data_IF_069821518828
#
_entry.id   IF_069821518828
#
_cell.length_a   1.000
_cell.length_b   1.000
_cell.length_c   1.000
_cell.angle_alpha   90.00
_cell.angle_beta   90.00
_cell.angle_gamma   90.00
#
_symmetry.space_group_name_H-M   'P 1'
#
loop_
_entity.id
_entity.type
_entity.pdbx_description
1 polymer ?
#
# COMPACT_ATOMS: atom_id res chain seq x y z
N UNK A 1 35.16 3.75 -10.43
CA UNK A 1 33.92 3.67 -10.51
C UNK A 1 33.09 4.25 -9.66
N UNK A 2 33.57 4.37 -8.42
CA UNK A 2 33.29 5.15 -7.36
C UNK A 2 32.33 6.84 -7.90
N UNK A 3 33.34 7.56 -8.75
CA UNK A 3 33.04 8.87 -9.48
C UNK A 3 31.90 8.70 -10.02
N UNK A 4 31.90 7.36 -10.96
CA UNK A 4 30.64 7.14 -11.72
C UNK A 4 29.41 7.13 -10.90
N UNK A 5 29.42 6.31 -9.98
CA UNK A 5 28.03 5.77 -9.17
C UNK A 5 27.63 7.24 -8.09
N UNK A 6 28.38 8.14 -7.81
CA UNK A 6 28.46 9.31 -7.25
C UNK A 6 27.55 10.17 -8.62
N UNK A 7 28.06 10.10 -9.26
CA UNK A 7 27.38 11.13 -10.71
C UNK A 7 25.93 11.34 -11.04
N UNK A 8 26.17 9.44 -10.25
CA UNK A 8 24.40 8.67 -11.10
C UNK A 8 23.60 9.01 -10.40
N UNK A 9 24.25 9.01 -9.08
CA UNK A 9 23.32 9.25 -7.83
C UNK A 9 22.79 10.82 -7.70
N UNK A 10 23.65 12.19 -7.87
CA UNK A 10 23.61 13.32 -8.08
C UNK A 10 22.27 13.59 -9.14
N UNK A 11 22.20 12.97 -9.76
CA UNK A 11 21.35 12.73 -11.18
C UNK A 11 19.58 12.72 -11.07
N UNK A 12 19.77 11.66 -9.77
CA UNK A 12 18.07 10.99 -9.17
C UNK A 12 17.12 12.13 -9.12
N UNK A 13 18.23 13.25 -8.65
CA UNK A 13 16.97 14.42 -8.46
C UNK A 13 16.27 14.97 -9.63
N UNK A 14 16.42 15.03 -10.93
CA UNK A 14 16.20 15.41 -11.92
C UNK A 14 14.95 14.98 -12.55
N UNK A 15 13.96 15.44 -12.00
CA UNK A 15 12.46 14.77 -12.86
C UNK A 15 12.37 14.47 -14.25
N UNK A 16 13.00 14.24 -15.22
CA UNK A 16 13.69 14.70 -16.44
C UNK A 16 14.22 13.13 -17.01
N UNK A 17 14.58 13.20 -18.49
CA UNK A 17 15.05 12.03 -19.11
C UNK A 17 16.48 11.41 -18.36
N UNK A 18 17.06 12.49 -17.91
CA UNK A 18 18.39 11.76 -17.20
C UNK A 18 18.86 10.77 -15.91
N UNK A 19 17.39 11.07 -15.27
CA UNK A 19 17.16 10.36 -13.79
C UNK A 19 16.97 8.98 -14.12
N UNK A 20 15.93 8.71 -15.22
CA UNK A 20 15.56 7.65 -15.94
C UNK A 20 16.67 6.87 -15.93
N UNK A 21 17.59 7.30 -17.08
CA UNK A 21 18.86 6.70 -17.18
C UNK A 21 19.93 6.26 -16.02
N UNK A 22 19.74 7.20 -15.39
CA UNK A 22 20.81 7.02 -14.23
C UNK A 22 20.05 6.08 -13.20
N UNK A 23 18.69 6.16 -12.91
CA UNK A 23 17.81 4.93 -12.54
C UNK A 23 18.95 3.25 -12.87
N UNK A 24 18.19 3.50 -14.47
CA UNK A 24 18.72 2.27 -14.99
C UNK A 24 20.21 1.70 -14.82
N UNK A 25 20.57 2.87 -15.09
CA UNK A 25 22.36 2.57 -14.33
C UNK A 25 22.60 1.52 -13.19
N UNK A 26 22.25 2.57 -12.27
CA UNK A 26 22.06 2.11 -11.03
C UNK A 26 21.72 0.62 -10.72
N UNK A 27 20.45 0.33 -11.49
CA UNK A 27 20.12 -0.81 -10.99
C UNK A 27 20.66 -1.76 -11.74
N UNK A 28 21.78 -2.12 -13.43
CA UNK A 28 22.27 -2.32 -13.60
C UNK A 28 24.05 -2.88 -13.15
N UNK A 29 24.48 -1.59 -11.96
CA UNK A 29 25.24 -1.99 -11.74
C UNK A 29 24.80 -2.84 -10.51
N UNK A 30 23.71 -2.95 -9.94
CA UNK A 30 22.99 -4.00 -8.73
C UNK A 30 24.02 -3.52 -7.12
N UNK A 31 23.87 -4.79 -7.05
CA UNK A 31 24.43 -4.68 -5.63
C UNK A 31 25.53 -3.91 -5.28
N UNK A 32 26.57 -3.62 -6.27
CA UNK A 32 27.73 -2.83 -5.82
C UNK A 32 27.38 -1.33 -5.66
N UNK A 33 26.37 -0.45 -6.52
CA UNK A 33 25.78 0.51 -6.02
C UNK A 33 24.89 0.94 -4.87
N UNK A 34 24.80 -0.05 -4.47
CA UNK A 34 23.85 -0.16 -2.60
C UNK A 34 24.51 0.86 -1.86
N UNK A 35 25.90 0.68 -1.43
CA UNK A 35 26.67 1.06 -0.02
C UNK A 35 26.40 2.97 -0.93
N UNK A 36 27.15 3.23 -2.07
CA UNK A 36 27.01 4.53 -2.44
C UNK A 36 25.69 5.31 -2.35
N UNK A 37 24.82 4.66 -2.82
CA UNK A 37 23.94 5.43 -2.71
C UNK A 37 22.79 5.37 -1.27
N UNK A 38 22.77 4.36 -0.52
CA UNK A 38 23.36 4.52 0.61
C UNK A 38 23.40 5.90 1.17
N UNK A 39 25.03 6.29 1.11
CA UNK A 39 25.91 7.09 1.84
C UNK A 39 25.05 8.43 0.91
N UNK A 40 24.69 8.80 0.10
CA UNK A 40 24.28 9.67 -0.90
C UNK A 40 22.92 9.81 -0.63
N UNK A 41 22.33 8.90 -0.11
CA UNK A 41 20.38 9.49 0.14
C UNK A 41 20.19 10.47 1.12
N UNK A 42 21.05 11.22 1.99
CA UNK A 42 20.20 12.07 2.55
C UNK A 42 20.45 13.51 1.93
N UNK A 43 21.47 13.54 0.60
CA UNK A 43 21.62 14.36 -0.27
C UNK A 43 20.57 14.68 -1.25
N UNK A 44 19.92 13.67 -1.34
CA UNK A 44 18.77 13.84 -2.79
C UNK A 44 17.41 14.39 -2.11
N UNK A 45 16.52 15.16 -2.69
CA UNK A 45 15.20 15.65 -2.78
C UNK A 45 14.35 14.26 -2.78
N UNK A 46 12.84 14.76 -2.48
CA UNK A 46 12.12 13.77 -2.31
C UNK A 46 12.26 12.88 -3.90
N UNK A 47 12.39 13.63 -4.85
CA UNK A 47 12.21 12.54 -6.28
C UNK A 47 13.30 11.90 -6.13
N UNK A 48 14.74 12.22 -6.03
CA UNK A 48 16.12 11.28 -5.50
C UNK A 48 15.43 10.45 -4.51
N UNK A 49 15.22 10.90 -3.73
CA UNK A 49 14.82 9.88 -2.65
C UNK A 49 13.71 8.28 -3.21
N UNK A 50 12.71 8.83 -3.61
CA UNK A 50 11.48 8.30 -4.23
C UNK A 50 12.06 7.28 -5.63
N UNK A 51 13.38 7.57 -6.29
CA UNK A 51 13.90 7.21 -7.37
C UNK A 51 15.09 6.30 -6.76
N UNK A 52 15.15 6.49 -6.10
CA UNK A 52 16.82 5.34 -4.92
C UNK A 52 15.87 4.10 -4.28
N UNK A 53 14.73 4.43 -3.80
CA UNK A 53 14.30 3.25 -3.23
C UNK A 53 13.58 2.13 -4.19
N UNK A 54 12.78 3.17 -5.41
CA UNK A 54 12.99 2.40 -6.65
C UNK A 54 14.49 1.10 -6.89
N UNK A 55 15.40 1.62 -7.50
CA UNK A 55 16.85 1.06 -7.57
C UNK A 55 16.90 0.10 -6.22
N UNK A 56 16.16 0.35 -4.85
CA UNK A 56 16.73 -0.64 -3.71
C UNK A 56 15.44 -2.05 -3.76
N UNK A 57 14.26 -1.51 -4.25
CA UNK A 57 13.58 -2.73 -4.81
C UNK A 57 13.63 -3.53 -5.88
N UNK A 58 14.23 -2.67 -7.26
CA UNK A 58 14.52 -3.71 -8.40
C UNK A 58 16.19 -4.11 -7.95
N UNK A 59 17.09 -3.77 -7.57
CA UNK A 59 18.20 -4.74 -6.99
C UNK A 59 18.14 -5.73 -5.91
N UNK A 60 16.99 -5.24 -5.24
CA UNK A 60 16.53 -6.25 -4.24
C UNK A 60 17.55 -6.99 -2.98
N UNK A 61 18.74 -6.09 -2.55
CA UNK A 61 19.48 -6.53 -1.88
C UNK A 61 19.02 -5.62 -0.32
N UNK A 62 19.27 -6.60 0.50
CA UNK A 62 18.70 -6.42 2.38
C UNK A 62 19.92 -5.19 2.98
N UNK A 63 21.01 -4.72 2.26
CA UNK A 63 21.58 -3.85 2.69
C UNK A 63 21.38 -2.25 3.10
N UNK A 64 20.17 -2.23 2.20
CA UNK A 64 19.29 -0.79 1.89
C UNK A 64 18.09 -0.78 3.05
N UNK A 65 18.34 -2.33 3.92
CA UNK A 65 17.31 -1.95 5.16
C UNK A 65 17.27 -1.00 6.27
N UNK A 66 18.23 -0.47 6.50
CA UNK A 66 18.50 0.76 7.85
C UNK A 66 18.50 1.86 6.83
N UNK A 67 18.37 2.08 5.84
CA UNK A 67 18.28 3.47 4.97
C UNK A 67 16.92 3.32 4.68
N UNK A 68 16.12 2.00 3.99
CA UNK A 68 14.72 2.29 4.16
C UNK A 68 13.67 2.84 5.90
N UNK A 69 14.65 2.18 6.82
CA UNK A 69 13.84 2.29 8.48
C UNK A 69 14.15 3.63 8.75
N UNK A 70 15.60 4.46 8.34
CA UNK A 70 15.63 5.64 8.25
C UNK A 70 14.57 6.71 7.49
N UNK A 71 14.51 6.58 6.26
CA UNK A 71 13.33 7.00 5.61
C UNK A 71 11.60 6.96 5.89
N UNK A 72 11.41 5.96 6.83
CA UNK A 72 10.17 6.36 7.61
C UNK A 72 9.87 7.54 8.69
N UNK A 73 10.94 8.18 8.87
CA UNK A 73 11.16 9.51 9.20
C UNK A 73 11.20 10.74 8.36
N UNK A 74 10.98 10.51 7.27
CA UNK A 74 10.98 11.53 6.34
C UNK A 74 9.76 12.91 6.40
N UNK A 75 9.80 13.83 6.05
CA UNK A 75 8.60 14.77 6.17
C UNK A 75 8.19 14.65 5.16
N UNK A 76 8.22 14.11 4.14
CA UNK A 76 7.55 13.74 2.58
C UNK A 76 6.29 12.05 3.21
N UNK A 77 4.84 12.61 2.71
CA UNK A 77 4.27 10.95 3.47
C UNK A 77 4.74 9.99 1.99
N UNK A 78 4.98 10.39 1.06
CA UNK A 78 4.93 9.37 -0.10
C UNK A 78 6.72 8.80 0.06
N UNK A 79 7.53 9.34 0.25
CA UNK A 79 8.64 9.04 0.55
C UNK A 79 8.39 7.82 1.83
N UNK A 80 7.56 8.20 3.05
CA UNK A 80 7.36 6.92 4.04
C UNK A 80 6.62 6.09 3.63
N UNK A 81 5.43 6.27 2.54
CA UNK A 81 5.00 5.27 2.36
C UNK A 81 5.69 4.19 1.59
N UNK A 82 6.60 4.89 0.56
CA UNK A 82 7.17 3.65 -0.39
C UNK A 82 8.11 3.30 0.49
N UNK A 83 9.30 3.74 1.45
CA UNK A 83 10.10 3.36 2.47
C UNK A 83 9.78 1.96 2.76
N UNK A 84 7.89 1.68 3.65
CA UNK A 84 7.26 0.72 4.37
C UNK A 84 7.20 0.15 3.31
N UNK A 85 6.37 -0.16 1.82
CA UNK A 85 6.08 -0.90 1.00
C UNK A 85 7.46 -1.36 0.51
N UNK A 86 8.76 -0.78 0.53
CA UNK A 86 9.68 -1.19 0.29
C UNK A 86 10.41 -2.49 0.93
N UNK A 87 10.68 -2.06 2.29
CA UNK A 87 10.57 -2.77 3.64
C UNK A 87 9.81 -4.37 3.85
N UNK A 88 8.68 -4.45 2.87
CA UNK A 88 8.13 -5.54 3.40
C UNK A 88 8.31 -6.17 1.89
N UNK A 89 8.09 -5.65 0.88
CA UNK A 89 8.21 -6.08 -0.28
C UNK A 89 9.80 -7.10 -0.27
N UNK A 90 10.90 -6.46 -0.04
CA UNK A 90 12.13 -6.97 0.45
C UNK A 90 12.14 -8.22 1.72
N UNK A 91 10.97 -7.98 2.55
CA UNK A 91 11.11 -8.54 3.43
C UNK A 91 12.32 -8.57 4.77
N UNK A 92 12.46 -7.38 5.11
CA UNK A 92 13.26 -6.80 5.91
C UNK A 92 12.41 -7.12 7.38
N UNK A 93 12.94 -8.22 7.75
CA UNK A 93 12.02 -8.47 9.09
C UNK A 93 12.56 -7.81 10.55
N UNK A 94 13.80 -7.39 10.45
CA UNK A 94 14.14 -6.23 11.02
C UNK A 94 13.20 -4.45 11.53
N UNK A 95 12.78 -4.30 10.54
CA UNK A 95 11.85 -3.15 10.00
C UNK A 95 10.56 -3.39 10.94
N UNK A 96 10.10 -4.25 11.35
CA UNK A 96 8.74 -4.42 12.26
C UNK A 96 8.56 -3.15 13.09
N UNK A 97 9.19 -3.03 14.15
CA UNK A 97 8.92 -1.90 15.03
C UNK A 97 9.29 -0.66 14.59
N UNK A 98 9.81 -0.45 13.51
CA UNK A 98 10.08 0.70 12.88
C UNK A 98 8.99 1.34 12.19
N UNK A 99 7.97 0.22 11.10
CA UNK A 99 7.16 0.38 11.01
C UNK A 99 6.00 0.70 11.76
N UNK A 100 5.82 0.24 12.40
CA UNK A 100 5.09 0.57 14.01
C UNK A 100 5.02 1.52 14.01
N UNK A 101 5.90 2.22 14.72
CA UNK A 101 6.60 3.65 15.11
C UNK A 101 6.10 4.46 14.26
N UNK A 102 5.75 4.36 12.85
CA UNK A 102 5.84 5.06 11.60
C UNK A 102 3.72 4.80 11.64
N UNK A 103 3.53 4.05 11.62
CA UNK A 103 2.16 4.12 11.81
C UNK A 103 1.63 4.44 13.05
N UNK A 104 1.84 4.73 14.26
CA UNK A 104 1.81 5.41 15.10
C UNK A 104 1.77 6.95 15.16
N UNK A 105 3.12 7.41 14.33
CA UNK A 105 3.17 8.56 14.01
C UNK A 105 2.34 9.04 13.00
N UNK A 106 1.65 8.30 11.82
CA UNK A 106 0.90 8.81 11.09
C UNK A 106 -0.99 9.18 11.53
N UNK A 107 -1.02 7.74 12.74
CA UNK A 107 -2.32 8.19 13.69
C UNK A 107 -2.26 9.52 14.04
N UNK A 108 -0.82 10.29 15.07
CA UNK A 108 -0.80 11.31 15.76
C UNK A 108 -1.10 12.23 14.72
N UNK A 109 -0.80 12.46 13.53
CA UNK A 109 -0.79 13.55 12.56
C UNK A 109 -2.63 13.49 11.94
N UNK A 110 -3.49 12.47 12.53
CA UNK A 110 -4.55 12.41 12.01
C UNK A 110 -4.96 12.29 10.40
N UNK A 111 -3.78 11.45 9.84
CA UNK A 111 -3.72 11.06 8.43
C UNK A 111 -5.44 10.36 8.01
N UNK A 112 -5.99 10.68 7.02
CA UNK A 112 -7.16 9.89 6.81
C UNK A 112 -6.53 8.60 6.63
N UNK A 113 -6.97 7.13 6.94
CA UNK A 113 -6.79 5.91 7.01
C UNK A 113 -6.78 5.74 5.78
N UNK A 114 -7.39 6.06 4.62
CA UNK A 114 -8.00 5.99 3.18
C UNK A 114 -6.88 6.70 2.37
N UNK A 115 -5.68 5.74 1.43
CA UNK A 115 -5.25 6.22 0.58
C UNK A 115 -3.63 6.26 1.26
N UNK A 116 -2.87 6.79 -0.08
CA UNK A 116 -1.20 7.09 0.24
C UNK A 116 -0.59 6.26 1.53
N UNK A 117 0.34 7.21 2.76
CA UNK A 117 1.04 6.58 3.47
C UNK A 117 0.47 5.62 4.70
N UNK A 118 -1.08 5.64 5.43
CA UNK A 118 -1.53 4.65 6.28
C UNK A 118 -2.23 3.81 5.24
N UNK A 119 -2.08 3.54 4.18
CA UNK A 119 -2.51 2.69 3.63
C UNK A 119 -1.26 1.60 3.44
N UNK A 120 -0.14 2.23 2.80
CA UNK A 120 0.87 1.61 2.22
C UNK A 120 1.28 0.79 3.86
N UNK A 121 1.85 1.87 4.48
CA UNK A 121 2.18 1.53 6.27
C UNK A 121 1.58 -0.13 6.87
N UNK A 122 0.39 0.12 6.48
CA UNK A 122 -1.06 -0.70 6.93
C UNK A 122 -0.21 -2.29 5.91
N UNK A 123 -0.28 -2.42 5.00
CA UNK A 123 -0.41 -3.14 3.95
C UNK A 123 1.11 -4.25 4.28
N UNK A 124 2.13 -3.03 4.59
CA UNK A 124 3.36 -3.25 5.34
C UNK A 124 3.64 -4.06 6.03
N UNK A 125 2.98 -3.69 7.34
CA UNK A 125 2.54 -4.27 8.68
C UNK A 125 1.93 -5.33 8.17
N UNK A 126 1.12 -6.01 7.23
CA UNK A 126 0.47 -7.35 7.12
C UNK A 126 1.26 -8.14 6.62
N UNK A 127 2.49 -7.67 5.44
CA UNK A 127 3.07 -8.71 5.18
C UNK A 127 4.31 -8.89 5.82
N UNK A 128 4.61 -8.28 6.28
CA UNK A 128 5.44 -8.44 7.86
C UNK A 128 5.08 -9.22 8.92
N UNK A 129 3.62 -9.67 8.46
CA UNK A 129 3.35 -10.53 9.61
C UNK A 129 3.18 -9.90 11.35
N UNK A 130 3.22 -8.34 10.95
CA UNK A 130 3.10 -7.14 12.19
C UNK A 130 1.42 -7.08 12.37
N UNK A 131 0.75 -7.05 11.55
CA UNK A 131 -0.74 -7.15 11.70
C UNK A 131 -1.46 -8.19 10.72
N UNK A 132 -2.72 -8.19 11.25
CA UNK A 132 -3.71 -9.90 10.96
C UNK A 132 -5.06 -8.56 10.65
N UNK A 133 -5.47 -8.55 9.04
CA UNK A 133 -6.82 -8.03 8.99
C UNK A 133 -7.41 -9.34 9.31
N UNK A 134 -8.93 -8.80 10.32
CA UNK A 134 -9.89 -9.94 10.81
C UNK A 134 -10.97 -9.84 8.98
N UNK A 135 -11.07 -10.79 8.79
CA UNK A 135 -11.81 -11.63 7.80
C UNK A 135 -12.68 -12.24 8.42
N UNK A 136 -14.06 -11.87 7.96
CA UNK A 136 -15.41 -12.25 8.86
C UNK A 136 -15.53 -13.78 7.81
N UNK A 137 -16.21 -14.44 8.45
CA UNK A 137 -16.62 -16.05 8.14
C UNK A 137 -17.50 -16.13 6.68
N UNK A 138 -18.19 -15.75 6.37
CA UNK A 138 -19.35 -15.27 5.16
C UNK A 138 -18.08 -14.77 3.57
N UNK A 139 -17.57 -13.83 4.35
CA UNK A 139 -16.17 -13.33 3.49
C UNK A 139 -15.68 -14.13 3.19
N UNK A 140 -14.75 -14.92 4.45
CA UNK A 140 -13.75 -15.89 4.22
C UNK A 140 -14.24 -16.86 3.19
N UNK A 141 -15.49 -17.22 3.40
CA UNK A 141 -15.77 -18.42 2.11
C UNK A 141 -16.19 -18.04 1.08
N UNK A 142 -16.64 -17.09 0.50
CA UNK A 142 -16.69 -16.69 -0.57
C UNK A 142 -15.56 -16.05 -1.85
N UNK A 143 -14.66 -16.03 -0.48
CA UNK A 143 -12.80 -16.47 -1.34
C UNK A 143 -12.83 -17.00 -1.79
N UNK A 144 -13.53 -18.56 -1.15
CA UNK A 144 -12.58 -19.87 -1.73
C UNK A 144 -13.49 -20.10 -2.70
N UNK A 145 -14.36 -20.00 -2.67
CA UNK A 145 -15.31 -19.44 -4.79
C UNK A 145 -14.49 -18.92 -5.43
N UNK A 146 -13.74 -17.76 -5.82
CA UNK A 146 -12.91 -17.25 -6.67
C UNK A 146 -11.67 -18.09 -7.72
N UNK A 147 -11.64 -17.82 -8.57
CA UNK A 147 -10.35 -18.07 -8.98
C UNK A 147 -9.09 -17.99 -8.10
N UNK A 148 -8.40 -19.08 -7.93
CA UNK A 148 -6.85 -18.87 -7.21
C UNK A 148 -6.05 -17.70 -7.76
N UNK A 149 -5.98 -17.33 -8.76
CA UNK A 149 -5.50 -15.85 -9.18
C UNK A 149 -6.07 -14.31 -9.32
N UNK A 150 -7.14 -14.52 -8.95
CA UNK A 150 -8.06 -13.60 -8.62
C UNK A 150 -7.88 -12.40 -7.88
N UNK A 151 -7.56 -11.08 -7.97
CA UNK A 151 -7.26 -10.35 -7.06
C UNK A 151 -8.19 -9.96 -5.59
N UNK A 152 -9.30 -10.46 -6.00
CA UNK A 152 -10.53 -10.52 -4.86
C UNK A 152 -11.83 -11.71 -4.40
N UNK A 153 -12.26 -11.11 -4.77
CA UNK A 153 -14.06 -11.76 -4.33
C UNK A 153 -15.13 -11.99 -5.55
N UNK A 154 -15.66 -12.92 -6.34
CA UNK A 154 -16.43 -12.34 -7.43
C UNK A 154 -17.41 -11.15 -6.85
N UNK A 155 -17.87 -10.11 -7.72
CA UNK A 155 -18.39 -9.14 -8.05
C UNK A 155 -20.01 -9.41 -7.28
N UNK A 156 -19.97 -10.25 -7.94
CA UNK A 156 -21.98 -11.15 -7.56
C UNK A 156 -22.14 -10.97 -6.23
N UNK A 157 -21.35 -11.09 -5.43
CA UNK A 157 -21.39 -11.02 -3.78
C UNK A 157 -20.68 -10.17 -3.24
N UNK A 158 -21.02 -9.04 -3.90
CA UNK A 158 -20.24 -7.63 -3.31
C UNK A 158 -21.11 -7.42 -2.02
N UNK A 159 -22.28 -7.22 -2.53
CA UNK A 159 -23.35 -6.87 -1.02
C UNK A 159 -23.37 -7.97 -0.13
N UNK A 160 -23.15 -9.35 -0.07
CA UNK A 160 -23.17 -9.99 1.03
C UNK A 160 -21.57 -9.33 1.73
N UNK A 161 -20.43 -8.80 0.99
CA UNK A 161 -19.42 -8.99 1.43
C UNK A 161 -19.55 -7.72 2.52
N UNK A 162 -19.97 -6.54 2.12
CA UNK A 162 -20.33 -5.13 2.47
C UNK A 162 -21.14 -5.77 3.95
N UNK A 163 -21.94 -5.95 3.55
CA UNK A 163 -23.09 -6.69 5.03
C UNK A 163 -22.34 -7.05 5.84
N UNK A 164 -21.88 -8.67 5.98
CA UNK A 164 -20.52 -9.22 7.00
C UNK A 164 -19.05 -8.58 7.05
N UNK A 165 -19.06 -7.84 6.22
CA UNK A 165 -17.87 -6.67 6.87
C UNK A 165 -18.55 -5.90 8.10
N UNK A 166 -19.54 -4.92 7.72
CA UNK A 166 -19.98 -4.02 8.40
C UNK A 166 -20.76 -4.71 9.72
N UNK A 167 -21.03 -6.01 9.79
CA UNK A 167 -22.11 -6.71 10.82
C UNK A 167 -20.58 -7.02 11.73
N UNK A 168 -19.37 -6.79 11.71
CA UNK A 168 -18.31 -7.46 12.20
C UNK A 168 -17.53 -6.25 12.40
N UNK A 169 -18.36 -5.07 12.47
CA UNK A 169 -17.69 -3.72 13.12
C UNK A 169 -16.66 -3.23 11.95
N UNK A 170 -16.68 -3.34 10.72
CA UNK A 170 -15.35 -2.84 9.99
C UNK A 170 -15.95 -2.08 8.87
N UNK A 171 -14.70 -1.11 8.73
CA UNK A 171 -14.99 -0.43 7.32
C UNK A 171 -14.05 0.38 6.51
N UNK A 172 -15.29 -0.74 4.94
CA UNK A 172 -14.64 -0.34 3.85
C UNK A 172 -14.01 1.24 3.78
N UNK A 173 -12.82 1.40 2.92
CA UNK A 173 -12.72 2.56 2.50
C UNK A 173 -12.51 2.94 1.56
N UNK A 174 -12.29 1.67 0.17
CA UNK A 174 -12.62 2.03 -1.13
C UNK A 174 -12.39 0.48 -1.65
N UNK A 175 -13.20 0.38 -3.23
CA UNK A 175 -13.24 -0.92 -3.93
C UNK A 175 -12.41 -0.83 -4.89
N UNK A 176 -11.48 -1.62 -4.97
CA UNK A 176 -11.06 -1.99 -6.63
C UNK A 176 -11.85 -3.10 -7.55
N UNK A 177 -12.14 -2.75 -8.68
CA UNK A 177 -12.48 -3.95 -9.62
C UNK A 177 -11.56 -4.64 -10.67
N UNK A 178 -11.99 -5.92 -10.87
CA UNK A 178 -10.69 -6.29 -11.72
C UNK A 178 -11.35 -7.53 -12.68
N UNK A 179 -11.05 -7.54 -14.16
CA UNK A 179 -11.29 -8.54 -14.75
C UNK A 179 -10.57 -9.51 -14.97
N UNK A 180 -10.98 -10.39 -14.90
CA UNK A 180 -9.67 -11.95 -15.09
C UNK A 180 -9.82 -12.51 -16.35
N UNK A 181 -9.91 -12.26 -17.29
CA UNK A 181 -9.59 -12.83 -19.10
C UNK A 181 -8.48 -13.72 -19.25
N UNK A 182 -9.04 -15.22 -19.47
CA UNK A 182 -7.95 -16.11 -20.32
C UNK A 182 -6.01 -15.83 -19.20
N UNK A 183 -6.49 -15.79 -18.06
CA UNK A 183 -5.11 -15.58 -17.29
C UNK A 183 -4.66 -14.26 -17.42
N UNK A 184 -5.34 -13.18 -17.55
CA UNK A 184 -5.03 -12.08 -17.22
C UNK A 184 -5.75 -11.42 -16.93
N UNK A 185 -5.42 -10.42 -15.69
CA UNK A 185 -6.32 -9.49 -14.87
C UNK A 185 -6.33 -7.98 -15.58
N UNK A 186 -7.02 -7.27 -15.62
CA UNK A 186 -6.94 -6.45 -15.95
C UNK A 186 -8.21 -5.02 -14.98
N UNK A 187 -7.34 -3.90 -14.71
CA UNK A 187 -8.27 -3.09 -13.70
C UNK A 187 -9.56 -2.84 -14.63
N UNK A 188 -10.90 -3.00 -13.65
CA UNK A 188 -11.86 -2.09 -14.24
C UNK A 188 -12.15 -0.58 -13.51
N UNK A 189 -12.63 -0.27 -14.39
CA UNK A 189 -13.02 1.18 -13.68
C UNK A 189 -14.24 0.92 -12.78
N UNK A 190 -14.04 1.38 -11.40
CA UNK A 190 -15.11 1.19 -10.58
C UNK A 190 -16.11 1.92 -11.21
N UNK A 191 -16.96 2.44 -10.07
CA UNK A 191 -17.87 3.23 -9.91
C UNK A 191 -17.55 5.01 -10.12
N UNK A 192 -18.25 6.07 -10.71
CA UNK A 192 -18.05 6.90 -10.85
C UNK A 192 -18.49 8.05 -9.05
N UNK A 193 -18.17 7.15 -8.01
CA UNK A 193 -18.76 7.38 -6.62
C UNK A 193 -17.65 7.55 -6.11
N UNK A 194 -17.71 9.00 -5.65
CA UNK A 194 -16.61 9.97 -4.96
C UNK A 194 -17.11 10.04 -3.67
N UNK A 195 -17.03 9.33 -2.15
CA UNK A 195 -17.25 9.64 -1.41
C UNK A 195 -16.50 9.32 0.04
N UNK A 196 -16.57 10.41 0.72
CA UNK A 196 -15.28 10.46 1.93
C UNK A 196 -16.21 10.27 3.74
N UNK A 197 -15.49 9.91 4.45
CA UNK A 197 -16.41 9.13 5.74
C UNK A 197 -15.89 10.03 6.79
N UNK A 198 -17.13 10.37 7.41
CA UNK A 198 -16.90 11.65 8.43
C UNK A 198 -15.80 10.53 9.50
N UNK A 199 -14.56 10.94 10.11
CA UNK A 199 -13.45 9.96 10.51
C UNK A 199 -13.80 11.19 12.13
N UNK A 200 -14.47 12.09 12.00
CA UNK A 200 -14.68 12.34 13.79
C UNK A 200 -15.62 11.64 13.86
N UNK A 201 -16.93 11.40 13.75
CA UNK A 201 -18.01 10.47 13.71
C UNK A 201 -17.92 9.19 14.80
N UNK A 202 -18.59 8.61 15.81
CA UNK A 202 -18.51 7.33 16.34
C UNK A 202 -18.35 6.59 15.54
N UNK A 203 -17.49 5.57 15.71
CA UNK A 203 -17.28 4.21 14.91
C UNK A 203 -18.27 3.46 14.44
N UNK A 204 -19.34 3.23 15.29
CA UNK A 204 -20.50 2.62 14.77
C UNK A 204 -21.62 3.30 13.39
N UNK A 205 -21.14 4.56 13.68
CA UNK A 205 -21.92 5.67 12.82
C UNK A 205 -20.61 5.48 11.30
N UNK A 206 -19.73 5.13 11.44
CA UNK A 206 -18.53 4.89 10.48
C UNK A 206 -18.87 3.52 9.59
N UNK A 207 -18.90 2.52 10.33
CA UNK A 207 -19.27 1.34 9.58
C UNK A 207 -20.77 1.74 9.02
N UNK A 208 -21.94 1.78 9.38
CA UNK A 208 -23.03 2.49 8.94
C UNK A 208 -23.20 3.48 7.50
N UNK A 209 -22.36 4.41 7.35
CA UNK A 209 -21.96 5.18 6.90
C UNK A 209 -21.30 4.80 5.33
N UNK A 210 -20.49 3.78 5.57
CA UNK A 210 -19.82 2.72 4.75
C UNK A 210 -20.12 1.62 4.25
N UNK A 211 -20.78 1.25 4.87
CA UNK A 211 -21.68 0.23 4.75
C UNK A 211 -22.85 0.55 3.08
N UNK A 212 -23.69 1.96 3.58
CA UNK A 212 -24.69 2.76 2.97
C UNK A 212 -23.69 3.35 1.65
N UNK A 213 -22.77 3.82 1.86
CA UNK A 213 -22.11 4.25 0.14
C UNK A 213 -21.58 2.51 -0.40
N UNK A 214 -20.94 1.86 0.63
CA UNK A 214 -20.58 0.82 -0.57
C UNK A 214 -21.72 -0.20 -1.76
N UNK A 215 -22.94 -0.07 -0.39
CA UNK A 215 -24.32 -0.65 -1.08
C UNK A 215 -24.64 0.04 -2.25
N UNK A 216 -24.51 1.69 -2.48
CA UNK A 216 -24.56 1.94 -3.67
C UNK A 216 -23.76 1.51 -4.64
N UNK A 217 -22.59 1.69 -4.35
CA UNK A 217 -21.22 1.65 -5.28
C UNK A 217 -21.28 -0.20 -5.63
N UNK A 218 -21.82 -0.86 -5.14
CA UNK A 218 -22.67 -2.20 -5.39
C UNK A 218 -23.60 -2.57 -6.24
N UNK A 219 -24.46 -1.75 -5.99
CA UNK A 219 -25.37 -1.31 -7.09
C UNK A 219 -25.18 -1.04 -8.74
N UNK A 220 -24.20 -0.29 -8.48
CA UNK A 220 -23.70 -0.05 -10.25
C UNK A 220 -22.57 -0.48 -10.19
N UNK A 221 -22.28 -1.35 -9.41
CA UNK A 221 -21.04 -2.23 -9.81
C UNK A 221 -21.00 -3.19 -10.87
N UNK A 222 -19.81 -3.17 -12.04
CA UNK A 222 -19.77 -3.73 -12.84
C UNK A 222 -19.62 -5.62 -12.41
N UNK A 223 -21.29 -6.20 -12.51
CA UNK A 223 -21.54 -7.64 -12.60
C UNK A 223 -21.18 -8.76 -13.65
N UNK A 224 -20.37 -9.93 -13.60
CA UNK A 224 -20.04 -10.49 -14.72
C UNK A 224 -19.08 -11.56 -14.15
N UNK A 225 -19.33 -13.01 -14.85
CA UNK A 225 -18.82 -14.07 -14.35
C UNK A 225 -17.22 -13.96 -13.92
N UNK A 226 -16.46 -12.76 -14.35
CA UNK A 226 -14.94 -12.33 -14.61
C UNK A 226 -15.05 -11.99 -13.89
N UNK A 227 -15.64 -11.04 -13.28
CA UNK A 227 -15.36 -9.82 -12.87
C UNK A 227 -15.56 -9.76 -10.95
N UNK A 228 -14.43 -9.24 -10.18
CA UNK A 228 -13.65 -9.37 -9.11
C UNK A 228 -13.97 -8.04 -8.46
N UNK A 229 -14.16 -7.85 -7.12
CA UNK A 229 -13.63 -7.08 -6.27
C UNK A 229 -12.86 -7.09 -5.28
N UNK A 230 -12.03 -6.17 -5.18
CA UNK A 230 -11.26 -6.35 -3.88
C UNK A 230 -11.34 -4.71 -2.84
N UNK A 231 -12.17 -5.30 -1.60
CA UNK A 231 -12.45 -4.07 -0.94
C UNK A 231 -11.42 -3.98 -0.15
N UNK A 232 -10.83 -2.66 0.66
CA UNK A 232 -9.87 -2.50 1.36
C UNK A 232 -10.98 -1.84 2.49
N UNK A 233 -10.65 -2.90 3.72
CA UNK A 233 -11.09 -2.60 5.18
C UNK A 233 -10.34 -2.28 6.20
N UNK A 234 -10.84 -1.56 7.04
CA UNK A 234 -10.07 -1.35 8.66
C UNK A 234 -11.21 -1.90 9.43
N UNK A 235 -10.46 -2.37 10.58
CA UNK A 235 -11.21 -1.93 12.07
C UNK A 235 -11.08 -1.40 13.09
N UNK A 236 -11.45 -1.55 14.39
CA UNK A 236 -11.36 -0.30 15.44
C UNK A 236 -9.99 -0.61 15.69
N UNK A 237 -9.20 -1.54 15.68
CA UNK A 237 -8.38 -1.46 16.04
C UNK A 237 -6.70 -1.15 15.25
N UNK A 238 -7.57 -1.06 14.07
CA UNK A 238 -6.16 -0.38 12.87
C UNK A 238 -6.15 0.95 13.00
N UNK A 239 -6.74 1.92 13.73
CA UNK A 239 -7.24 3.13 14.21
C UNK A 239 -6.13 3.58 15.54
N UNK A 240 -6.52 2.17 16.51
CA UNK A 240 -6.50 2.32 18.09
C UNK A 240 -5.59 0.98 18.35
N UNK A 241 -4.64 0.76 18.04
CA UNK A 241 -3.33 -0.45 18.15
C UNK A 241 -3.10 -0.13 19.21
N UNK A 242 -3.35 -1.48 19.90
CA UNK A 242 -2.91 -1.38 21.99
C UNK A 242 -0.99 -1.17 21.51
N UNK A 243 -1.14 -0.39 22.88
CA UNK A 243 0.02 0.14 22.86
C UNK A 243 1.68 -0.83 22.75
#
# INVERSE_FOLDING_TARGET
MTTRIERLIQQLDDSTGPSYDSRAELIGIGSDAIPAIIDGLPSLDRFGQLTAIEVFEEVADPRCGPALIALLRSDDSTVREWAAMALASLKIDGAVEAVRRAYRACLERATPPDWSEPEGIRWALTELGARTPVVPPLTARLRATAADDAPGWPSAHFTEIINDLADHAQVILYSQFWRVDAGRTYGVSGTGLDWELDWTAPWEHRVEESRTWSLLEASEAPVGDNIFVAPTWIDRTDLHPER
#
